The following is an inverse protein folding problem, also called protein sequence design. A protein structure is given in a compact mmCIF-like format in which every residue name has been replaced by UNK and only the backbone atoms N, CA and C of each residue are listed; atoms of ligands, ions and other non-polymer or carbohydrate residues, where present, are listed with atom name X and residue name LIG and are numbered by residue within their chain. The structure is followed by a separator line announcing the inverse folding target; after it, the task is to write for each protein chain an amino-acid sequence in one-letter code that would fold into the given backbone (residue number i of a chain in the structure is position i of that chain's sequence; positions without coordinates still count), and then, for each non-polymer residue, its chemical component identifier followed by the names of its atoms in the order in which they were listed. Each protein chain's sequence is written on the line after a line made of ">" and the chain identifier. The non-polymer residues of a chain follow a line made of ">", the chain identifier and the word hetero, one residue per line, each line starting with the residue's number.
data_IF_498392926332
#
_entry.id   IF_498392926332
#
_cell.length_a   1.000
_cell.length_b   1.000
_cell.length_c   1.000
_cell.angle_alpha   90.00
_cell.angle_beta   90.00
_cell.angle_gamma   90.00
#
_symmetry.space_group_name_H-M   'P 1'
#
loop_
_entity.id
_entity.type
_entity.pdbx_description
1 polymer ?
#
# COMPACT_ATOMS: atom_id res chain seq x y z
N UNK A 1 9.00 -9.20 -62.92
CA UNK A 1 9.21 -8.71 -61.35
C UNK A 1 9.77 -7.77 -61.47
N UNK A 2 11.09 -7.53 -62.11
CA UNK A 2 11.47 -6.18 -61.81
C UNK A 2 11.10 -4.75 -62.43
N UNK A 3 10.44 -4.63 -63.23
CA UNK A 3 9.03 -3.12 -63.34
C UNK A 3 8.66 -2.93 -61.65
N UNK A 4 8.28 -3.59 -61.05
CA UNK A 4 7.33 -3.04 -59.61
C UNK A 4 8.15 -2.70 -58.56
N UNK A 5 9.36 -3.23 -58.55
CA UNK A 5 10.42 -2.59 -57.20
C UNK A 5 10.96 -1.53 -57.50
N UNK A 6 11.37 -0.92 -58.83
CA UNK A 6 11.59 0.66 -59.17
C UNK A 6 10.78 1.60 -59.00
N UNK A 7 9.54 0.86 -59.16
CA UNK A 7 8.08 2.02 -58.96
C UNK A 7 8.03 2.67 -57.34
N UNK A 8 8.47 1.19 -56.14
CA UNK A 8 8.32 1.72 -54.54
C UNK A 8 9.39 2.52 -54.53
N UNK A 9 10.36 1.70 -54.72
CA UNK A 9 11.57 2.90 -54.20
C UNK A 9 11.54 4.63 -55.21
N UNK A 10 11.01 4.80 -56.28
CA UNK A 10 10.55 5.71 -56.43
C UNK A 10 9.88 6.66 -55.70
N UNK A 11 8.70 5.96 -55.11
CA UNK A 11 7.89 6.34 -54.90
C UNK A 11 8.22 6.81 -52.98
N UNK A 12 9.17 5.76 -52.68
CA UNK A 12 9.85 6.24 -50.93
C UNK A 12 10.50 7.48 -50.83
N UNK A 13 11.41 7.86 -52.06
CA UNK A 13 12.41 8.58 -52.09
C UNK A 13 11.45 9.95 -52.44
N UNK A 14 10.32 9.81 -52.86
CA UNK A 14 9.99 11.19 -53.14
C UNK A 14 8.59 11.76 -52.27
N UNK A 15 8.47 10.38 -51.14
CA UNK A 15 8.11 10.84 -50.13
C UNK A 15 9.24 11.30 -49.11
N UNK A 16 10.70 10.99 -49.33
CA UNK A 16 11.23 11.13 -48.04
C UNK A 16 11.82 12.41 -48.61
N UNK A 17 11.75 13.62 -49.22
CA UNK A 17 12.37 14.44 -50.28
C UNK A 17 11.09 15.34 -49.78
N UNK A 18 9.76 14.64 -49.66
CA UNK A 18 9.00 15.71 -49.28
C UNK A 18 8.60 15.92 -47.97
N UNK A 19 8.95 15.20 -47.34
CA UNK A 19 9.17 15.03 -45.55
C UNK A 19 10.12 15.74 -45.41
N UNK A 20 11.50 15.76 -46.15
CA UNK A 20 12.29 16.79 -45.92
C UNK A 20 12.49 18.36 -46.43
N UNK A 21 11.51 18.53 -47.14
CA UNK A 21 10.89 20.09 -47.71
C UNK A 21 10.29 20.14 -46.72
N UNK A 22 9.29 19.77 -46.13
CA UNK A 22 8.23 20.23 -45.04
C UNK A 22 9.01 20.65 -43.43
N UNK A 23 9.62 19.69 -43.69
CA UNK A 23 10.83 20.23 -42.03
C UNK A 23 11.68 21.42 -42.47
N UNK A 24 11.97 21.87 -43.89
CA UNK A 24 13.21 22.87 -44.15
C UNK A 24 11.97 24.23 -44.16
N UNK A 25 10.84 23.83 -44.48
CA UNK A 25 9.92 25.60 -44.44
C UNK A 25 9.71 25.39 -42.86
N UNK A 26 9.62 24.44 -42.17
CA UNK A 26 9.13 24.47 -40.77
C UNK A 26 10.26 25.44 -40.43
N UNK A 27 11.46 25.19 -39.91
CA UNK A 27 12.69 25.37 -39.59
C UNK A 27 12.97 26.93 -40.33
N UNK A 28 12.71 27.40 -41.15
CA UNK A 28 12.65 28.90 -41.85
C UNK A 28 11.67 29.38 -41.14
N UNK A 29 10.53 29.23 -41.48
CA UNK A 29 9.26 29.55 -40.28
C UNK A 29 9.58 29.82 -39.20
N UNK A 30 10.53 29.28 -38.52
CA UNK A 30 10.56 29.54 -37.20
C UNK A 30 11.80 30.56 -37.07
N UNK A 31 13.14 30.62 -38.17
CA UNK A 31 14.40 31.26 -37.79
C UNK A 31 13.82 32.68 -38.24
N UNK A 32 12.90 32.62 -39.61
CA UNK A 32 12.05 34.19 -39.42
C UNK A 32 11.45 35.03 -38.55
N UNK A 33 10.48 34.09 -37.98
CA UNK A 33 9.94 34.69 -36.20
C UNK A 33 10.93 35.08 -35.32
N UNK A 34 12.58 34.37 -35.14
CA UNK A 34 13.37 34.78 -34.52
C UNK A 34 13.75 35.67 -34.98
N UNK A 35 14.29 36.26 -36.03
CA UNK A 35 14.41 37.89 -36.57
C UNK A 35 13.41 38.75 -36.36
N UNK A 36 12.21 38.77 -36.93
CA UNK A 36 11.62 39.57 -36.44
C UNK A 36 11.47 39.89 -35.08
N UNK A 37 11.33 39.12 -33.82
CA UNK A 37 11.80 39.08 -32.61
C UNK A 37 12.61 40.11 -32.29
N UNK A 38 14.20 39.93 -32.60
CA UNK A 38 15.05 40.17 -32.46
C UNK A 38 15.09 41.77 -33.67
N UNK A 39 14.43 42.33 -34.45
CA UNK A 39 14.82 43.15 -34.88
C UNK A 39 13.55 44.89 -34.41
N UNK A 40 12.38 44.06 -33.71
CA UNK A 40 11.54 44.93 -32.71
C UNK A 40 11.96 45.08 -31.42
N UNK A 41 12.75 44.76 -30.98
CA UNK A 41 13.41 45.14 -29.76
C UNK A 41 14.89 46.24 -30.48
N UNK A 42 15.42 46.10 -31.41
CA UNK A 42 16.25 46.75 -31.94
C UNK A 42 15.93 48.60 -32.16
N UNK A 43 14.54 48.52 -32.54
CA UNK A 43 13.83 49.68 -32.70
C UNK A 43 13.58 50.48 -31.73
N UNK A 44 13.01 49.99 -30.36
CA UNK A 44 12.46 50.22 -29.14
C UNK A 44 13.41 50.90 -28.41
N UNK A 45 14.76 51.16 -28.53
CA UNK A 45 15.80 51.04 -27.72
C UNK A 45 16.61 52.80 -27.87
N UNK A 46 16.03 53.46 -29.22
CA UNK A 46 16.75 54.74 -29.45
C UNK A 46 15.03 55.82 -29.18
N UNK A 47 14.29 55.87 -28.26
CA UNK A 47 13.53 56.81 -27.93
C UNK A 47 13.14 56.64 -26.35
N UNK A 48 14.08 56.22 -25.61
CA UNK A 48 14.33 56.10 -23.86
C UNK A 48 14.92 56.65 -23.31
N UNK A 49 15.24 58.13 -24.03
CA UNK A 49 16.51 59.41 -22.69
C UNK A 49 15.06 59.95 -22.20
N UNK A 50 13.84 60.10 -22.17
CA UNK A 50 13.40 61.39 -21.20
C UNK A 50 12.29 61.42 -20.39
N UNK A 51 12.29 60.08 -20.24
CA UNK A 51 11.65 59.34 -19.10
C UNK A 51 11.70 58.65 -17.63
N UNK A 52 12.79 58.95 -17.16
CA UNK A 52 13.56 58.32 -15.92
C UNK A 52 13.34 58.69 -14.74
N UNK A 53 12.11 59.32 -14.78
CA UNK A 53 11.29 59.59 -13.43
C UNK A 53 10.41 59.04 -12.74
N UNK A 54 9.82 58.16 -13.69
CA UNK A 54 8.12 57.51 -13.19
C UNK A 54 8.73 56.49 -13.13
N UNK A 55 9.40 55.08 -13.31
CA UNK A 55 9.10 53.68 -13.52
C UNK A 55 10.24 53.36 -12.19
N UNK A 56 9.84 53.89 -10.95
CA UNK A 56 10.41 52.94 -10.12
C UNK A 56 9.47 51.98 -9.30
N UNK A 57 8.25 51.65 -9.49
CA UNK A 57 7.31 50.69 -9.27
C UNK A 57 6.95 49.33 -10.05
N UNK A 58 7.70 48.68 -11.07
CA UNK A 58 6.87 47.96 -11.91
C UNK A 58 7.49 47.17 -11.60
N UNK A 59 8.90 46.62 -10.38
CA UNK A 59 9.46 45.15 -10.20
C UNK A 59 8.91 44.33 -9.41
N UNK A 60 7.56 45.04 -9.10
CA UNK A 60 6.99 44.01 -7.67
C UNK A 60 5.72 42.98 -7.89
N UNK A 61 5.33 43.57 -9.60
CA UNK A 61 4.01 42.67 -9.86
C UNK A 61 4.41 41.75 -10.61
N UNK A 62 5.96 40.71 -10.68
CA UNK A 62 5.69 39.38 -11.18
C UNK A 62 4.64 38.73 -10.54
N UNK A 63 3.25 38.66 -10.08
CA UNK A 63 2.31 37.39 -9.84
C UNK A 63 2.90 36.25 -10.47
N UNK A 64 4.06 35.43 -9.95
CA UNK A 64 4.31 34.21 -10.08
C UNK A 64 3.16 33.46 -10.20
N UNK A 65 2.30 32.78 -11.13
CA UNK A 65 1.36 32.12 -11.27
C UNK A 65 2.18 30.65 -10.65
N UNK A 66 2.16 30.58 -9.44
CA UNK A 66 2.82 29.12 -9.48
C UNK A 66 1.47 28.32 -10.32
N UNK A 67 2.33 27.40 -10.95
CA UNK A 67 1.50 26.23 -11.22
C UNK A 67 0.55 25.82 -10.19
N UNK A 68 -0.34 25.19 -10.13
CA UNK A 68 -1.08 24.61 -8.89
C UNK A 68 0.00 23.04 -8.51
N UNK A 69 0.70 23.51 -7.47
CA UNK A 69 1.42 22.29 -7.14
C UNK A 69 0.33 21.12 -6.36
N UNK A 70 0.72 19.93 -7.63
CA UNK A 70 -0.13 18.60 -7.22
C UNK A 70 1.00 17.59 -6.38
N UNK A 71 0.79 17.26 -5.11
CA UNK A 71 1.24 16.08 -5.08
C UNK A 71 0.56 14.28 -5.69
N UNK A 72 1.33 13.70 -6.10
CA UNK A 72 0.28 12.33 -5.26
C UNK A 72 1.52 11.19 -4.93
N UNK A 73 0.87 10.36 -4.89
CA UNK A 73 1.19 9.18 -3.75
C UNK A 73 0.73 7.68 -4.27
N UNK A 74 0.89 6.91 -4.06
CA UNK A 74 0.25 5.70 -3.94
C UNK A 74 0.35 4.82 -2.67
N UNK A 75 -0.37 4.64 -1.65
CA UNK A 75 -0.32 3.89 -0.33
C UNK A 75 -1.18 2.49 -0.86
N UNK A 76 -0.24 1.53 -0.42
CA UNK A 76 -0.49 -0.02 -0.73
C UNK A 76 -1.00 -0.60 0.65
N UNK A 77 -2.13 -1.32 0.80
CA UNK A 77 -2.35 -2.30 1.92
C UNK A 77 -2.74 -3.63 1.66
N UNK A 78 -2.16 -4.54 2.35
CA UNK A 78 -2.37 -5.98 2.19
C UNK A 78 -2.89 -6.14 4.09
N UNK A 79 -3.55 -7.46 3.90
CA UNK A 79 -4.53 -8.26 5.17
C UNK A 79 -2.93 -8.53 6.10
N UNK A 80 -3.76 -10.19 6.46
CA UNK A 80 -3.16 -10.58 7.81
C UNK A 80 -1.90 -11.64 6.88
N UNK A 81 -0.70 -11.45 7.66
CA UNK A 81 0.43 -11.99 7.22
C UNK A 81 0.95 -12.80 8.35
N UNK A 82 0.56 -13.87 7.74
CA UNK A 82 0.68 -14.96 8.82
C UNK A 82 1.95 -16.25 8.62
N UNK A 83 2.33 -16.28 9.20
CA UNK A 83 3.31 -17.97 9.06
C UNK A 83 3.02 -19.12 10.22
N UNK A 84 2.45 -19.82 9.80
CA UNK A 84 1.56 -21.09 10.18
C UNK A 84 3.34 -21.93 9.59
N UNK A 85 3.41 -23.36 10.60
CA UNK A 85 4.50 -24.15 10.78
C UNK A 85 4.86 -25.08 9.00
N UNK A 86 4.22 -25.04 8.21
CA UNK A 86 4.10 -25.46 7.13
C UNK A 86 5.24 -24.37 5.95
N UNK A 87 4.68 -22.97 6.72
CA UNK A 87 5.61 -22.02 6.09
C UNK A 87 6.97 -21.90 6.14
N UNK A 88 6.89 -21.17 7.65
CA UNK A 88 8.42 -21.45 7.83
C UNK A 88 9.03 -22.45 7.96
N UNK A 89 8.41 -24.16 8.44
CA UNK A 89 9.89 -25.17 7.56
C UNK A 89 9.54 -25.32 6.10
N UNK A 90 9.30 -24.55 5.48
CA UNK A 90 9.41 -24.23 3.65
C UNK A 90 10.54 -23.58 3.32
N UNK A 91 10.71 -23.20 4.05
CA UNK A 91 11.52 -21.51 3.95
C UNK A 91 12.75 -21.94 4.72
N UNK A 92 12.97 -23.21 5.28
CA UNK A 92 14.17 -23.56 5.57
C UNK A 92 15.15 -24.20 4.93
N UNK A 93 16.55 -23.73 4.96
CA UNK A 93 17.47 -24.35 4.52
C UNK A 93 18.14 -25.03 4.99
N UNK A 94 18.32 -26.50 4.38
CA UNK A 94 19.18 -26.96 5.87
C UNK A 94 20.82 -26.95 5.21
N UNK A 95 21.18 -26.41 4.27
CA UNK A 95 22.46 -26.07 3.94
C UNK A 95 23.15 -25.03 4.61
N UNK A 96 22.30 -24.12 4.66
CA UNK A 96 22.95 -22.52 5.51
C UNK A 96 21.97 -22.32 7.11
N UNK A 97 21.60 -23.09 7.49
CA UNK A 97 20.98 -23.35 8.34
C UNK A 97 20.13 -21.72 8.91
N UNK A 98 19.52 -21.60 7.57
CA UNK A 98 18.92 -20.15 7.90
C UNK A 98 17.69 -20.32 6.77
N UNK A 99 16.56 -19.54 6.92
CA UNK A 99 15.45 -19.20 6.65
C UNK A 99 15.03 -18.38 5.44
N UNK A 100 14.26 -18.75 4.21
CA UNK A 100 14.58 -17.67 3.28
C UNK A 100 13.26 -17.68 2.89
N UNK A 101 12.53 -16.85 3.08
CA UNK A 101 10.50 -16.48 2.36
C UNK A 101 10.96 -15.44 1.43
N UNK A 102 12.16 -15.28 1.07
CA UNK A 102 12.46 -14.28 -0.72
C UNK A 102 11.11 -14.79 -2.12
N UNK A 103 11.27 -16.20 -1.71
CA UNK A 103 10.13 -16.73 -2.76
C UNK A 103 8.56 -16.50 -2.98
N UNK A 104 8.08 -16.29 -1.20
CA UNK A 104 7.13 -15.97 -0.97
C UNK A 104 6.37 -14.57 -1.58
N UNK A 105 7.25 -13.75 -1.74
CA UNK A 105 6.26 -12.53 -2.43
C UNK A 105 7.26 -11.94 -3.39
N UNK A 106 7.72 -12.66 -4.54
CA UNK A 106 8.43 -12.40 -5.77
C UNK A 106 7.60 -11.93 -6.77
N UNK A 107 6.12 -12.22 -6.72
CA UNK A 107 4.99 -11.57 -7.80
C UNK A 107 4.41 -10.68 -7.23
N UNK A 108 4.41 -10.47 -5.70
CA UNK A 108 3.68 -9.18 -5.88
C UNK A 108 5.12 -8.31 -5.46
N UNK A 109 5.81 -8.33 -4.91
CA UNK A 109 7.40 -7.36 -5.11
C UNK A 109 7.03 -5.67 -5.76
N UNK A 110 7.01 -5.98 -7.20
CA UNK A 110 6.59 -4.96 -8.53
C UNK A 110 5.32 -4.07 -8.03
N UNK A 111 4.31 -4.67 -6.99
CA UNK A 111 3.57 -3.58 -6.50
C UNK A 111 3.35 -2.75 -5.59
N UNK A 112 4.32 -3.81 -4.48
CA UNK A 112 4.87 -3.34 -3.25
C UNK A 112 5.62 -1.58 -3.68
N UNK A 113 7.10 -2.11 -4.38
CA UNK A 113 8.04 -1.75 -4.32
C UNK A 113 7.29 -0.10 -5.32
N UNK A 114 6.15 -0.01 -6.10
CA UNK A 114 5.86 0.83 -6.70
C UNK A 114 5.27 1.61 -5.68
N UNK A 115 4.40 1.53 -5.30
CA UNK A 115 4.11 2.26 -3.62
C UNK A 115 5.23 3.22 -3.07
N UNK A 116 4.66 4.44 -2.76
CA UNK A 116 5.13 5.04 -2.47
C UNK A 116 5.22 5.13 -0.37
N UNK A 117 4.28 4.45 0.23
CA UNK A 117 4.19 3.47 1.47
C UNK A 117 3.41 2.14 1.35
N UNK A 118 3.62 1.47 1.93
CA UNK A 118 3.09 -0.20 1.82
C UNK A 118 3.08 -0.62 3.46
N UNK A 119 2.17 -1.38 3.82
CA UNK A 119 1.49 -1.89 4.67
C UNK A 119 1.00 -2.78 5.01
N UNK A 120 1.04 -3.66 5.97
CA UNK A 120 0.26 -4.70 6.50
C UNK A 120 0.27 -5.13 7.94
N UNK A 121 -0.78 -6.37 8.08
CA UNK A 121 -1.34 -7.03 9.62
C UNK A 121 -0.31 -7.64 9.90
N UNK A 122 0.82 -7.77 10.80
CA UNK A 122 1.98 -8.76 10.95
C UNK A 122 1.19 -9.24 12.00
N UNK A 123 0.37 -10.59 11.50
CA UNK A 123 0.10 -11.30 12.69
C UNK A 123 0.09 -12.53 13.47
N UNK A 124 1.74 -12.37 13.76
CA UNK A 124 2.51 -13.35 14.40
C UNK A 124 3.82 -12.33 14.98
N UNK A 125 4.45 -12.99 15.84
CA UNK A 125 5.52 -12.61 16.12
C UNK A 125 6.80 -13.03 16.16
N UNK A 126 7.90 -12.25 16.57
CA UNK A 126 9.34 -12.94 16.45
C UNK A 126 10.06 -12.98 17.46
N UNK A 127 9.74 -13.81 18.48
CA UNK A 127 10.36 -13.80 19.97
C UNK A 127 11.28 -14.28 20.12
N UNK A 128 12.17 -14.47 19.20
CA UNK A 128 13.72 -15.27 19.31
C UNK A 128 13.47 -16.75 19.21
N UNK A 129 14.99 -17.06 18.34
CA UNK A 129 15.50 -18.66 18.72
C UNK A 129 15.37 -19.54 19.96
N UNK A 130 15.54 -18.81 20.85
CA UNK A 130 15.44 -19.15 22.54
C UNK A 130 13.99 -20.31 22.81
N UNK A 131 13.05 -19.96 22.26
CA UNK A 131 11.44 -20.22 21.51
C UNK A 131 11.68 -21.35 20.85
N UNK A 132 11.03 -22.62 20.89
CA UNK A 132 10.91 -22.93 19.39
C UNK A 132 10.15 -22.36 18.22
N UNK A 133 10.51 -21.95 17.09
CA UNK A 133 9.14 -21.64 16.40
C UNK A 133 8.31 -22.29 16.42
N UNK A 134 7.37 -21.89 16.12
CA UNK A 134 5.30 -22.13 15.94
C UNK A 134 4.68 -21.43 15.19
N UNK A 135 3.72 -22.50 14.65
CA UNK A 135 2.66 -21.56 14.09
C UNK A 135 1.37 -21.71 15.19
N UNK A 136 0.36 -21.56 14.67
CA UNK A 136 -1.10 -21.66 15.25
C UNK A 136 -0.98 -22.96 16.16
N UNK A 137 -1.63 -22.72 17.74
CA UNK A 137 -2.28 -21.59 18.21
C UNK A 137 -1.25 -20.48 18.46
N UNK A 138 0.08 -20.78 18.81
CA UNK A 138 1.11 -19.08 19.68
C UNK A 138 1.81 -19.59 18.63
N UNK A 139 2.21 -18.10 17.60
CA UNK A 139 3.14 -18.07 16.68
C UNK A 139 4.39 -17.39 17.18
N UNK A 140 5.74 -18.17 16.80
CA UNK A 140 6.96 -18.01 17.13
C UNK A 140 7.58 -17.75 15.55
N UNK A 141 7.67 -16.59 15.04
CA UNK A 141 8.64 -16.68 13.39
C UNK A 141 9.46 -16.55 13.26
N UNK A 142 10.65 -17.03 12.37
CA UNK A 142 11.76 -16.72 12.19
C UNK A 142 11.82 -14.87 11.80
N UNK A 143 12.76 -14.42 12.53
CA UNK A 143 13.01 -12.71 12.13
C UNK A 143 13.42 -12.86 10.97
N UNK A 144 13.64 -13.65 9.88
CA UNK A 144 14.37 -13.55 8.42
C UNK A 144 12.96 -13.32 8.03
N UNK A 145 11.22 -13.70 7.90
CA UNK A 145 10.41 -13.37 7.29
C UNK A 145 9.64 -11.52 7.63
N UNK A 146 10.62 -11.09 8.68
CA UNK A 146 10.73 -9.47 8.66
C UNK A 146 11.80 -8.69 7.38
N UNK A 147 12.62 -9.61 7.28
CA UNK A 147 13.88 -8.95 6.09
C UNK A 147 13.07 -9.18 4.62
N UNK A 148 12.35 -10.53 4.49
CA UNK A 148 11.98 -10.66 3.05
C UNK A 148 10.73 -9.54 2.87
N UNK A 149 9.66 -9.49 4.29
CA UNK A 149 9.47 -8.39 3.87
C UNK A 149 9.95 -6.85 3.78
N UNK A 150 10.82 -6.28 3.97
CA UNK A 150 11.47 -5.49 3.65
C UNK A 150 12.07 -5.21 2.93
N UNK A 151 12.34 -6.57 2.12
CA UNK A 151 13.13 -6.60 0.52
C UNK A 151 12.57 -6.67 -0.64
N UNK A 152 11.05 -6.80 -0.17
CA UNK A 152 9.78 -6.84 -1.14
C UNK A 152 9.30 -4.74 -0.60
N UNK A 153 9.77 -4.38 0.24
CA UNK A 153 9.28 -2.98 0.10
C UNK A 153 8.52 -2.52 1.16
N UNK A 154 7.83 -3.15 2.37
CA UNK A 154 7.24 -2.81 3.16
C UNK A 154 7.75 -2.14 3.94
N UNK A 155 6.81 -0.57 4.59
CA UNK A 155 7.80 0.27 5.37
C UNK A 155 6.83 0.50 6.63
N UNK A 156 5.55 -0.45 6.67
CA UNK A 156 4.65 -0.13 8.43
C UNK A 156 4.37 -1.50 8.30
N UNK A 157 4.11 -1.98 9.95
CA UNK A 157 3.65 -3.07 9.92
C UNK A 157 2.34 -3.02 11.04
N UNK A 158 1.23 -2.87 11.12
CA UNK A 158 0.42 -2.91 11.92
C UNK A 158 0.55 -4.37 12.80
N UNK A 159 0.56 -4.25 14.50
CA UNK A 159 1.07 -5.28 15.02
C UNK A 159 0.10 -5.41 15.98
N UNK A 160 -1.10 -4.16 16.17
CA UNK A 160 -1.86 -4.43 17.50
C UNK A 160 -3.27 -5.61 16.74
N UNK A 161 -2.98 -7.08 17.12
CA UNK A 161 -3.74 -8.19 16.49
C UNK A 161 -4.11 -8.88 17.70
N UNK A 162 -4.41 -10.15 17.44
CA UNK A 162 -4.83 -10.81 18.66
C UNK A 162 -3.61 -12.28 18.72
N UNK A 163 -2.85 -12.08 17.96
CA UNK A 163 -1.69 -12.84 18.27
C UNK A 163 -0.21 -11.73 18.63
N UNK A 164 -0.50 -10.63 18.84
CA UNK A 164 0.80 -9.73 19.32
C UNK A 164 1.66 -10.27 20.56
N UNK A 165 0.80 -10.87 21.53
CA UNK A 165 1.14 -11.80 22.42
C UNK A 165 1.41 -12.73 22.78
N UNK A 166 1.47 -13.48 21.40
CA UNK A 166 1.45 -15.23 21.77
C UNK A 166 2.73 -15.94 22.42
N UNK A 167 4.09 -14.89 22.81
CA UNK A 167 5.06 -15.09 23.79
C UNK A 167 4.88 -14.18 24.77
N UNK A 168 4.11 -13.38 25.10
CA UNK A 168 3.85 -12.86 26.44
C UNK A 168 5.02 -11.13 25.58
N UNK A 169 5.05 -10.59 26.97
CA UNK A 169 5.37 -9.37 26.73
C UNK A 169 7.23 -8.97 26.06
N UNK A 170 8.10 -10.09 26.03
CA UNK A 170 9.10 -10.57 25.53
C UNK A 170 9.14 -10.88 24.04
N UNK A 171 8.19 -11.25 23.51
CA UNK A 171 7.42 -11.30 21.87
C UNK A 171 6.96 -10.66 21.50
N UNK A 172 6.34 -9.58 22.47
CA UNK A 172 6.13 -8.08 21.80
C UNK A 172 7.19 -7.42 21.51
N UNK A 173 8.27 -7.15 22.52
CA UNK A 173 9.23 -6.35 22.39
C UNK A 173 10.28 -6.58 21.78
N UNK A 174 10.59 -7.81 21.66
CA UNK A 174 11.52 -8.63 20.50
C UNK A 174 10.71 -8.43 19.11
N UNK A 175 9.63 -8.19 18.62
CA UNK A 175 9.25 -8.20 17.43
C UNK A 175 9.19 -6.46 16.80
N UNK A 176 8.49 -5.80 18.33
CA UNK A 176 9.14 -4.25 17.59
C UNK A 176 10.68 -4.21 17.26
N UNK A 177 11.46 -4.36 17.86
CA UNK A 177 12.92 -4.37 17.89
C UNK A 177 13.37 -5.54 16.43
N UNK A 178 13.34 -6.05 16.39
CA UNK A 178 13.40 -7.31 14.44
C UNK A 178 12.48 -6.09 13.75
N UNK A 179 11.26 -5.79 13.79
CA UNK A 179 11.00 -4.22 13.07
C UNK A 179 12.04 -3.36 12.85
N UNK A 180 12.29 -2.74 14.10
CA UNK A 180 13.26 -1.60 13.76
C UNK A 180 14.38 -1.62 13.46
N UNK A 181 15.12 -3.29 13.51
CA UNK A 181 16.65 -3.89 13.19
C UNK A 181 16.37 -3.77 11.71
N UNK A 182 15.33 -3.93 11.05
CA UNK A 182 15.32 -3.94 9.24
C UNK A 182 14.72 -2.81 8.99
N UNK A 183 14.41 -1.91 9.34
CA UNK A 183 14.42 -0.74 9.27
C UNK A 183 12.88 0.05 8.43
N UNK A 184 12.18 -0.94 9.25
CA UNK A 184 10.75 -0.53 8.98
C UNK A 184 9.86 -0.28 10.28
N UNK A 185 8.54 0.54 10.76
CA UNK A 185 7.74 0.73 11.30
C UNK A 185 7.24 -0.19 12.00
N UNK A 186 6.25 -0.15 13.28
CA UNK A 186 5.48 -0.55 13.94
C UNK A 186 4.62 0.37 14.58
N UNK A 187 2.52 0.16 14.04
CA UNK A 187 1.73 1.03 14.27
C UNK A 187 0.92 0.05 15.58
N UNK A 188 0.62 0.55 16.48
CA UNK A 188 -0.57 -0.24 17.55
C UNK A 188 0.11 -1.00 18.86
N UNK A 189 1.63 -1.04 18.89
CA UNK A 189 2.01 -2.09 20.20
C UNK A 189 2.88 -0.83 20.50
N UNK A 190 3.63 -0.98 21.85
CA UNK A 190 4.15 -0.20 22.01
C UNK A 190 5.29 -1.23 23.40
N UNK A 191 6.53 0.00 23.37
CA UNK A 191 7.81 -0.42 24.70
C UNK A 191 7.56 -0.19 25.72
N UNK A 192 7.16 1.30 25.59
CA UNK A 192 6.98 2.38 26.81
C UNK A 192 5.69 3.09 26.80
N UNK A 193 5.22 3.49 27.45
CA UNK A 193 4.23 4.66 27.79
C UNK A 193 4.01 6.03 27.23
N UNK A 194 5.17 6.12 26.25
CA UNK A 194 5.24 6.99 24.99
C UNK A 194 4.29 6.23 23.69
N UNK A 195 3.03 6.96 23.71
CA UNK A 195 2.25 6.60 22.55
C UNK A 195 2.66 7.66 21.54
N UNK A 196 3.54 7.35 20.95
CA UNK A 196 3.57 8.57 19.83
C UNK A 196 2.94 7.75 18.62
N UNK A 197 1.91 8.26 18.46
CA UNK A 197 1.41 8.40 16.98
C UNK A 197 2.19 8.60 15.36
N UNK A 198 2.62 7.63 14.86
CA UNK A 198 3.23 7.58 13.30
C UNK A 198 3.08 8.32 12.61
N UNK A 199 3.41 9.43 12.30
CA UNK A 199 3.55 10.23 11.17
C UNK A 199 4.44 10.51 9.96
N UNK A 200 4.08 9.91 8.80
CA UNK A 200 5.06 10.09 8.02
C UNK A 200 4.87 11.22 6.83
N UNK A 201 5.85 11.79 6.62
CA UNK A 201 5.43 13.26 5.61
C UNK A 201 6.10 12.49 4.19
N UNK A 202 5.44 12.01 2.84
CA UNK A 202 5.52 11.91 2.03
C UNK A 202 5.42 12.78 0.40
N UNK A 203 6.49 13.35 -0.37
CA UNK A 203 5.88 14.34 -1.18
C UNK A 203 4.88 14.88 -0.75
N UNK A 204 5.29 16.04 0.43
CA UNK A 204 5.04 16.39 0.62
C UNK A 204 2.94 16.59 2.04
N UNK A 205 3.02 15.42 1.55
CA UNK A 205 1.60 14.73 2.31
C UNK A 205 1.82 14.31 3.70
N UNK A 206 1.24 14.57 4.61
CA UNK A 206 1.46 13.91 5.92
C UNK A 206 0.62 13.27 6.63
N UNK A 207 0.81 11.90 6.75
CA UNK A 207 -0.30 10.85 7.32
C UNK A 207 -0.17 10.57 8.33
N UNK A 208 -0.80 10.47 9.29
CA UNK A 208 -0.76 9.90 10.72
C UNK A 208 -1.69 8.30 10.76
N UNK A 209 -0.93 7.32 11.08
CA UNK A 209 -1.54 5.89 11.26
C UNK A 209 -1.10 5.67 12.69
N UNK A 210 -3.00 4.99 12.72
CA UNK A 210 -3.25 4.49 14.15
C UNK A 210 -3.52 2.98 13.69
N UNK A 211 -3.37 1.99 14.98
CA UNK A 211 -3.43 0.71 14.70
C UNK A 211 -4.18 0.35 15.94
N UNK A 212 -5.36 -1.07 15.68
CA UNK A 212 -6.00 -1.30 17.05
C UNK A 212 -6.51 -2.82 16.96
N UNK A 213 -6.63 -3.55 18.19
CA UNK A 213 -7.15 -4.84 18.30
C UNK A 213 -8.46 -5.30 19.25
N UNK A 214 -9.29 -5.68 18.63
CA UNK A 214 -10.51 -6.80 19.63
C UNK A 214 -10.00 -7.20 20.66
N UNK A 215 -8.76 -8.02 20.70
CA UNK A 215 -8.62 -9.05 22.06
C UNK A 215 -7.10 -9.37 21.53
N UNK A 216 -6.18 -10.36 22.57
CA UNK A 216 -5.23 -10.99 22.88
C UNK A 216 -5.39 -11.59 23.08
N UNK A 217 -6.54 -12.79 21.96
CA UNK A 217 -6.65 -14.72 23.07
C UNK A 217 -5.92 -14.92 24.09
N UNK A 218 -7.15 -14.03 25.35
CA UNK A 218 -6.88 -14.35 26.65
C UNK A 218 -4.83 -14.40 27.27
N UNK A 219 -4.03 -13.71 26.34
CA UNK A 219 -2.68 -13.04 26.65
C UNK A 219 -2.98 -11.93 27.36
N UNK A 220 -3.88 -11.72 27.59
CA UNK A 220 -4.03 -10.22 28.86
C UNK A 220 -2.92 -10.01 30.11
N UNK A 221 -3.16 -12.01 31.02
CA UNK A 221 -2.51 -11.68 31.79
C UNK A 221 -1.17 -11.81 31.94
N UNK A 222 -0.08 -11.57 31.08
CA UNK A 222 1.07 -12.02 30.73
C UNK A 222 1.58 -10.46 31.06
N UNK A 223 0.68 -9.79 30.99
CA UNK A 223 1.07 -8.04 31.19
C UNK A 223 0.58 -7.46 32.42
N UNK A 224 0.95 -6.46 33.08
CA UNK A 224 0.74 -5.97 34.28
C UNK A 224 -0.56 -5.04 34.01
N UNK A 225 -1.57 -4.65 34.59
CA UNK A 225 -2.71 -3.77 34.40
C UNK A 225 -1.68 -2.19 33.61
N UNK A 226 -0.81 -1.92 34.39
CA UNK A 226 0.02 -0.64 33.78
C UNK A 226 0.56 -0.84 32.39
N UNK A 227 1.20 -1.71 32.08
CA UNK A 227 1.68 -2.38 31.10
C UNK A 227 0.40 -2.72 29.89
N UNK A 228 -0.22 -3.58 30.17
CA UNK A 228 -1.41 -3.53 29.34
C UNK A 228 -2.50 -1.90 28.78
N UNK A 229 -2.03 -1.13 29.29
CA UNK A 229 -2.59 0.23 29.36
C UNK A 229 -2.33 0.65 28.12
N UNK A 230 -0.69 0.93 28.23
CA UNK A 230 -0.37 1.14 26.53
C UNK A 230 0.73 0.15 25.81
N UNK A 231 0.85 -0.80 25.87
CA UNK A 231 1.98 -1.72 25.11
C UNK A 231 1.03 -2.25 23.76
N UNK A 232 -0.02 -2.26 24.03
CA UNK A 232 -1.25 -2.70 22.99
C UNK A 232 -2.53 -1.89 23.09
N UNK A 233 -2.55 -1.03 21.74
CA UNK A 233 -3.96 -0.36 21.69
C UNK A 233 -4.87 -1.47 21.24
N UNK A 234 -5.88 -1.64 21.84
CA UNK A 234 -7.37 -2.38 21.90
C UNK A 234 -8.40 -1.62 21.70
N UNK A 235 -9.40 -1.80 20.99
CA UNK A 235 -9.77 -1.21 20.51
C UNK A 235 -11.12 -0.60 21.86
N UNK A 236 -11.06 0.31 22.10
CA UNK A 236 -11.72 1.41 23.25
C UNK A 236 -11.90 2.45 22.28
N UNK A 237 -13.78 2.88 22.44
CA UNK A 237 -14.10 4.42 21.54
C UNK A 237 -13.67 5.68 21.99
N UNK A 238 -13.43 5.43 23.59
CA UNK A 238 -13.30 7.17 24.02
C UNK A 238 -11.28 7.27 23.14
N UNK A 239 -11.01 6.01 23.08
CA UNK A 239 -9.11 6.49 23.04
C UNK A 239 -9.32 6.32 21.73
N UNK A 240 -9.99 5.48 20.80
CA UNK A 240 -9.73 5.70 19.14
C UNK A 240 -10.41 7.37 18.93
N UNK A 241 -11.39 7.41 19.60
CA UNK A 241 -11.68 9.11 19.27
C UNK A 241 -10.53 10.16 19.60
N UNK A 242 -10.21 9.90 20.90
CA UNK A 242 -8.60 11.07 21.34
C UNK A 242 -7.69 10.94 20.75
N UNK A 243 -7.31 9.49 20.15
CA UNK A 243 -6.33 9.25 19.33
C UNK A 243 -6.39 10.37 17.83
N UNK A 244 -7.66 10.11 17.20
CA UNK A 244 -7.60 10.48 16.15
C UNK A 244 -7.83 12.26 16.21
N UNK A 245 -8.75 12.86 17.07
CA UNK A 245 -8.31 14.49 17.36
C UNK A 245 -7.00 14.70 18.21
N UNK A 246 -6.34 14.15 18.51
CA UNK A 246 -5.01 14.48 18.74
C UNK A 246 -3.73 14.25 17.37
N UNK A 247 -4.32 13.31 16.45
CA UNK A 247 -3.92 13.41 15.19
C UNK A 247 -4.19 14.79 14.43
N UNK A 248 -5.35 15.01 14.57
CA UNK A 248 -5.71 15.87 13.71
C UNK A 248 -5.09 17.16 13.87
N UNK A 249 -4.90 16.90 15.57
CA UNK A 249 -4.36 18.67 15.85
C UNK A 249 -3.31 19.14 15.18
N UNK A 250 -2.21 17.78 14.24
CA UNK A 250 -0.53 17.86 14.01
C UNK A 250 -0.69 18.00 12.83
N UNK A 251 -1.50 18.91 12.25
CA UNK A 251 -1.06 19.77 11.20
C UNK A 251 -1.11 18.19 9.80
N UNK A 252 -2.20 17.45 10.17
CA UNK A 252 -2.24 16.18 9.34
C UNK A 252 -2.85 16.08 8.22
N UNK A 253 -2.66 15.63 7.26
CA UNK A 253 -3.52 15.74 5.47
C UNK A 253 -4.69 14.00 5.57
N UNK A 254 -4.27 13.34 6.00
CA UNK A 254 -4.81 11.84 6.37
C UNK A 254 -4.39 11.60 7.41
N UNK A 255 -5.76 10.71 8.02
CA UNK A 255 -5.33 9.50 9.39
C UNK A 255 -6.15 8.14 8.39
N UNK A 256 -4.67 7.12 8.71
CA UNK A 256 -5.30 5.36 8.43
C UNK A 256 -5.07 5.35 9.48
N UNK A 257 -6.51 4.27 10.07
CA UNK A 257 -6.83 3.47 10.89
C UNK A 257 -6.76 2.18 10.89
N UNK A 258 -5.55 1.29 10.61
CA UNK A 258 -5.69 0.09 10.79
C UNK A 258 -6.04 -0.98 11.99
N UNK A 259 -6.83 -1.60 11.54
CA UNK A 259 -8.08 -2.36 12.84
C UNK A 259 -8.25 -3.95 12.72
N UNK A 260 -7.86 -4.50 13.37
CA UNK A 260 -7.95 -5.61 13.51
C UNK A 260 -9.26 -6.19 14.64
N UNK A 261 -10.54 -6.45 13.68
CA UNK A 261 -12.09 -6.71 14.27
C UNK A 261 -12.64 -7.58 13.29
N UNK A 262 -13.88 -7.94 14.33
CA UNK A 262 -14.97 -8.80 13.66
C UNK A 262 -15.00 -10.15 13.82
N UNK A 263 -15.30 -11.09 13.20
CA UNK A 263 -15.38 -12.55 13.36
C UNK A 263 -14.89 -13.39 12.01
N UNK A 264 -14.05 -14.00 13.18
CA UNK A 264 -13.57 -15.01 11.89
C UNK A 264 -14.21 -15.45 11.15
N UNK A 265 -13.77 -15.72 10.04
CA UNK A 265 -14.36 -16.60 8.23
C UNK A 265 -15.71 -16.18 8.01
N UNK A 266 -16.57 -14.87 8.45
CA UNK A 266 -17.51 -13.95 8.30
C UNK A 266 -17.35 -13.24 7.23
N UNK A 267 -18.08 -13.60 5.85
CA UNK A 267 -17.52 -12.57 4.83
C UNK A 267 -18.59 -11.30 4.77
N UNK A 268 -19.38 -11.12 6.29
CA UNK A 268 -20.32 -9.73 6.07
C UNK A 268 -19.84 -9.20 7.18
N UNK A 269 -19.42 -8.21 7.64
CA UNK A 269 -19.28 -6.92 8.05
C UNK A 269 -20.15 -7.23 9.51
N UNK A 270 -20.37 -7.51 10.45
CA UNK A 270 -20.73 -7.44 11.88
C UNK A 270 -21.01 -5.64 11.43
N UNK A 271 -22.58 -5.71 12.51
CA UNK A 271 -23.25 -3.93 12.94
C UNK A 271 -22.20 -2.87 13.63
N UNK A 272 -21.26 -4.28 14.44
CA UNK A 272 -20.19 -3.86 15.32
C UNK A 272 -19.27 -2.71 14.56
N UNK A 273 -19.00 -3.89 13.33
CA UNK A 273 -18.26 -3.41 12.33
C UNK A 273 -18.31 -1.67 11.37
N UNK A 274 -19.64 -2.02 11.15
CA UNK A 274 -20.26 -0.83 10.42
C UNK A 274 -20.32 0.64 11.24
N UNK A 275 -21.01 0.46 12.58
CA UNK A 275 -21.37 1.15 13.61
C UNK A 275 -20.09 1.98 13.85
N UNK A 276 -18.66 1.02 14.19
CA UNK A 276 -17.20 2.10 14.76
C UNK A 276 -16.77 2.27 13.37
N UNK A 277 -17.10 1.76 12.07
CA UNK A 277 -16.26 2.18 10.82
C UNK A 277 -16.52 3.48 10.89
N UNK A 278 -17.83 3.61 10.74
CA UNK A 278 -19.04 5.04 10.45
C UNK A 278 -18.45 5.80 11.58
N UNK A 279 -18.29 5.67 13.25
CA UNK A 279 -18.00 6.52 14.09
C UNK A 279 -16.36 7.34 13.61
N UNK A 280 -15.52 6.36 13.55
CA UNK A 280 -14.36 6.75 13.25
C UNK A 280 -13.84 7.85 11.94
N UNK A 281 -14.61 7.55 10.64
CA UNK A 281 -14.95 8.37 9.85
C UNK A 281 -15.67 9.85 10.54
N UNK A 282 -16.49 9.71 11.03
CA UNK A 282 -17.28 10.94 11.84
C UNK A 282 -16.16 11.28 12.89
N UNK A 283 -15.50 11.19 13.67
CA UNK A 283 -14.37 11.56 14.32
C UNK A 283 -12.92 12.26 13.38
N UNK A 284 -12.87 11.37 12.08
CA UNK A 284 -11.78 12.60 10.89
C UNK A 284 -11.17 11.33 10.72
N UNK A 285 -11.14 10.21 10.92
CA UNK A 285 -10.26 8.84 10.05
C UNK A 285 -10.41 8.93 8.36
N UNK A 286 -9.57 9.02 7.91
CA UNK A 286 -10.01 9.02 6.34
C UNK A 286 -9.85 7.64 5.35
N UNK A 287 -8.85 6.90 6.00
CA UNK A 287 -8.93 5.53 5.31
C UNK A 287 -8.75 4.31 6.49
N UNK A 288 -9.59 3.31 6.55
CA UNK A 288 -9.85 2.05 7.61
C UNK A 288 -9.57 1.25 6.73
N UNK A 289 -8.43 0.40 7.62
CA UNK A 289 -8.23 -0.91 6.61
C UNK A 289 -7.98 -2.09 7.51
N UNK A 290 -9.41 -2.89 7.28
CA UNK A 290 -9.87 -4.15 8.38
C UNK A 290 -8.89 -4.88 8.02
N UNK A 291 -8.74 -5.96 9.60
CA UNK A 291 -8.31 -7.61 9.38
C UNK A 291 -8.57 -7.95 10.08
N UNK A 292 -8.69 -9.35 10.50
CA UNK A 292 -9.32 -10.33 11.33
C UNK A 292 -10.07 -11.67 10.76
N UNK A 293 -11.01 -11.39 9.92
CA UNK A 293 -11.73 -12.09 9.96
C UNK A 293 -11.15 -13.38 8.89
N UNK A 294 -10.23 -12.82 7.91
CA UNK A 294 -9.58 -14.13 7.74
C UNK A 294 -9.98 -14.61 6.77
N UNK A 295 -10.96 -13.87 6.10
CA UNK A 295 -11.74 -13.71 4.71
C UNK A 295 -12.40 -12.24 4.39
N UNK A 296 -11.80 -12.15 2.82
CA UNK A 296 -12.62 -10.33 2.47
C UNK A 296 -14.11 -9.98 2.99
N UNK A 297 -14.17 -8.99 3.36
CA UNK A 297 -15.29 -7.98 3.44
C UNK A 297 -15.07 -7.11 2.54
N UNK A 298 -16.41 -6.62 2.63
CA UNK A 298 -16.67 -6.09 1.47
C UNK A 298 -15.87 -4.07 1.96
N UNK A 299 -15.79 -3.27 1.20
CA UNK A 299 -15.74 -2.02 0.99
C UNK A 299 -16.95 -0.99 0.89
N UNK A 300 -16.01 0.01 1.59
CA UNK A 300 -17.21 1.43 1.67
C UNK A 300 -16.68 2.82 1.81
N UNK A 301 -17.03 3.53 0.68
CA UNK A 301 -17.05 4.93 0.98
C UNK A 301 -18.36 5.53 1.75
N UNK A 302 -17.34 6.33 2.50
CA UNK A 302 -18.26 7.46 3.06
C UNK A 302 -18.37 8.90 2.74
N UNK A 303 -19.00 9.31 1.87
CA UNK A 303 -18.68 10.88 1.82
C UNK A 303 -18.95 11.55 3.35
N UNK A 304 -17.92 12.48 3.36
CA UNK A 304 -18.38 13.65 4.70
C UNK A 304 -17.62 14.72 4.39
N UNK A 305 -18.55 15.92 4.14
CA UNK A 305 -18.16 17.28 4.05
C UNK A 305 -17.31 17.62 2.54
N UNK A 306 -17.94 16.65 1.72
CA UNK A 306 -17.72 16.33 0.55
C UNK A 306 -16.23 15.87 0.37
N UNK A 307 -15.49 15.15 0.95
CA UNK A 307 -14.41 14.50 1.00
C UNK A 307 -15.04 12.80 1.12
N UNK A 308 -14.47 12.18 0.23
CA UNK A 308 -15.08 10.47 0.40
C UNK A 308 -13.82 9.66 1.63
N UNK A 309 -14.41 9.26 2.44
CA UNK A 309 -13.33 8.36 3.37
C UNK A 309 -13.53 6.63 2.88
N UNK A 310 -12.50 5.87 2.76
CA UNK A 310 -12.34 4.63 2.70
C UNK A 310 -12.79 3.63 3.71
N UNK A 311 -13.16 2.71 3.71
CA UNK A 311 -13.22 1.47 4.83
C UNK A 311 -13.19 0.09 3.81
N UNK A 312 -12.38 -0.55 4.26
CA UNK A 312 -12.29 -1.92 4.15
C UNK A 312 -12.54 -2.61 5.18
N UNK A 313 -13.64 -3.82 5.45
CA UNK A 313 -14.25 -4.04 6.58
C UNK A 313 -13.35 -5.74 6.96
N UNK A 314 -12.60 -5.98 6.10
CA UNK A 314 -11.46 -6.57 5.87
C UNK A 314 -10.85 -7.25 4.95
N UNK A 315 -9.72 -7.29 4.54
CA UNK A 315 -8.82 -7.35 3.12
C UNK A 315 -8.36 -9.19 3.22
N UNK A 316 -8.81 -9.74 3.98
CA UNK A 316 -8.77 -11.71 4.21
C UNK A 316 -7.06 -12.02 4.31
N UNK A 317 -6.67 -12.97 4.32
CA UNK A 317 -5.51 -13.75 4.40
C UNK A 317 -4.59 -13.03 3.13
N UNK A 318 -3.58 -12.24 3.38
CA UNK A 318 -2.37 -11.87 2.37
C UNK A 318 -1.65 -12.98 2.39
N UNK A 319 -1.25 -13.61 3.31
CA UNK A 319 -0.27 -14.66 3.60
C UNK A 319 -0.75 -15.58 4.42
N UNK A 320 -1.43 -17.20 4.11
CA UNK A 320 -1.49 -17.96 5.41
C UNK A 320 -1.65 -19.55 4.88
N UNK A 321 -1.20 -19.96 5.78
CA UNK A 321 -2.16 -21.57 5.23
C UNK A 321 -3.49 -21.96 5.75
N UNK A 322 -4.19 -21.46 6.18
CA UNK A 322 -5.59 -21.10 6.13
C UNK A 322 -6.16 -21.86 5.06
N UNK A 323 -6.58 -22.95 4.67
CA UNK A 323 -6.70 -23.50 3.44
C UNK A 323 -8.12 -24.00 3.51
N UNK A 324 -8.75 -24.61 2.43
CA UNK A 324 -9.90 -25.52 2.08
C UNK A 324 -9.74 -26.91 2.53
N UNK A 325 -8.55 -27.55 2.45
CA UNK A 325 -8.41 -28.68 3.16
C UNK A 325 -8.07 -28.39 4.61
N UNK A 326 -8.18 -27.26 5.17
CA UNK A 326 -7.76 -27.30 6.77
C UNK A 326 -8.96 -26.91 7.55
N UNK A 327 -9.85 -26.05 7.04
CA UNK A 327 -10.77 -25.00 7.25
C UNK A 327 -12.36 -25.27 6.95
N UNK A 328 -11.94 -26.37 5.51
CA UNK A 328 -13.24 -26.30 4.77
C UNK A 328 -14.16 -25.06 4.77
N UNK A 329 -12.41 -23.94 4.42
CA UNK A 329 -13.21 -22.56 3.79
C UNK A 329 -12.68 -22.54 2.57
N UNK A 330 -12.69 -22.31 1.17
CA UNK A 330 -11.86 -21.39 0.67
C UNK A 330 -11.70 -20.61 0.58
N UNK A 331 -12.56 -19.57 1.25
CA UNK A 331 -12.41 -18.07 1.33
C UNK A 331 -11.13 -17.31 2.20
N UNK A 332 -10.48 -18.69 2.82
CA UNK A 332 -9.51 -18.10 3.98
C UNK A 332 -8.25 -18.24 2.53
N UNK A 333 -8.17 -18.96 1.66
CA UNK A 333 -6.68 -18.93 0.34
C UNK A 333 -7.03 -17.31 -0.26
N UNK A 334 -8.09 -16.37 -0.24
CA UNK A 334 -8.33 -14.99 -0.90
C UNK A 334 -7.72 -13.97 0.36
N UNK A 335 -6.78 -13.26 -0.47
CA UNK A 335 -6.33 -11.88 -0.22
C UNK A 335 -6.97 -10.76 -1.23
N UNK A 336 -6.97 -9.30 -0.50
CA UNK A 336 -6.80 -8.05 -1.37
C UNK A 336 -5.43 -6.99 -1.12
N UNK A 337 -5.20 -7.08 -2.32
CA UNK A 337 -3.88 -5.32 -1.84
C UNK A 337 -4.99 -4.82 -2.50
N UNK A 338 -4.80 -3.52 -1.53
CA UNK A 338 -5.37 -2.04 -1.67
C UNK A 338 -4.45 -1.21 -1.66
N UNK A 339 -4.53 -0.27 -3.56
CA UNK A 339 -3.80 0.38 -3.77
C UNK A 339 -4.70 1.73 -3.89
N UNK A 340 -4.33 2.62 -2.96
CA UNK A 340 -4.56 4.22 -3.15
C UNK A 340 -4.09 5.38 -3.58
N UNK A 341 -4.28 5.97 -4.56
CA UNK A 341 -3.77 6.78 -5.14
C UNK A 341 -4.06 8.13 -4.09
N UNK A 342 -3.43 8.77 -3.84
CA UNK A 342 -3.74 10.03 -2.48
C UNK A 342 -2.85 11.14 -3.77
N UNK A 343 -3.91 12.10 -3.58
CA UNK A 343 -3.82 13.88 -4.38
C UNK A 343 -3.78 14.83 -3.02
N UNK A 344 -2.74 15.74 -3.07
CA UNK A 344 -2.60 16.93 -2.33
C UNK A 344 -2.80 17.92 -3.53
N UNK A 345 -3.74 19.19 -3.35
CA UNK A 345 -4.04 20.19 -4.33
C UNK A 345 -3.29 21.42 -3.36
N UNK A 346 -2.21 21.83 -3.37
CA UNK A 346 -1.35 23.22 -2.88
C UNK A 346 -1.96 24.19 -2.70
N UNK A 347 -2.89 24.26 -3.80
CA UNK A 347 -3.01 25.75 -4.60
C UNK A 347 -4.78 25.63 -3.12
N UNK A 348 -5.50 24.93 -3.26
CA UNK A 348 -6.82 24.71 -1.93
C UNK A 348 -6.40 24.09 -0.57
N UNK A 349 -5.34 23.73 -0.58
CA UNK A 349 -5.05 22.97 0.65
C UNK A 349 -5.55 21.10 0.98
N UNK A 350 -6.63 20.97 0.03
CA UNK A 350 -6.96 19.41 -0.31
C UNK A 350 -6.06 18.52 -0.98
N UNK A 351 -6.78 17.51 0.19
CA UNK A 351 -6.12 16.35 0.35
C UNK A 351 -7.24 15.14 0.13
N UNK A 352 -7.37 14.19 -1.24
CA UNK A 352 -8.37 13.49 -1.65
C UNK A 352 -7.84 12.06 -2.15
N UNK A 353 -8.66 10.93 -1.91
CA UNK A 353 -8.80 9.63 -2.29
C UNK A 353 -8.99 9.91 -3.97
N UNK A 354 -7.79 9.85 -4.68
CA UNK A 354 -8.45 9.84 -6.41
C UNK A 354 -9.14 8.89 -6.78
N UNK A 355 -8.24 7.58 -6.44
CA UNK A 355 -8.53 6.07 -7.13
C UNK A 355 -8.07 4.76 -6.34
N UNK A 356 -8.89 4.19 -6.29
CA UNK A 356 -9.05 2.47 -5.30
C UNK A 356 -8.99 1.81 -6.27
N UNK A 357 -7.57 0.94 -6.24
CA UNK A 357 -7.65 -0.26 -6.83
C UNK A 357 -7.51 -1.42 -5.83
N UNK A 358 -7.93 -2.37 -6.78
CA UNK A 358 -8.32 -3.51 -5.69
C UNK A 358 -7.46 -4.61 -6.41
N UNK A 359 -6.53 -5.68 -6.40
CA UNK A 359 -5.33 -6.33 -6.60
C UNK A 359 -5.70 -7.49 -5.53
N UNK A 360 -6.03 -8.35 -6.22
CA UNK A 360 -6.98 -10.03 -6.01
C UNK A 360 -5.58 -10.97 -5.77
N UNK A 361 -5.55 -11.61 -4.53
CA UNK A 361 -3.96 -12.17 -4.28
C UNK A 361 -4.63 -13.46 -3.98
N UNK A 362 -3.97 -14.65 -4.16
CA UNK A 362 -4.53 -16.07 -3.74
C UNK A 362 -2.97 -16.61 -3.43
N UNK A 363 -2.86 -17.09 -2.19
CA UNK A 363 -1.67 -18.31 -1.59
C UNK A 363 -1.71 -19.32 -2.63
N UNK A 364 -0.65 -19.58 -3.57
CA UNK A 364 -0.30 -20.94 -4.28
C UNK A 364 0.49 -21.66 -3.39
N UNK A 365 0.21 -22.93 -2.96
CA UNK A 365 1.17 -23.63 -2.21
C UNK A 365 0.91 -24.81 -3.19
N UNK A 366 2.29 -25.02 -3.00
CA UNK A 366 2.63 -26.59 -4.43
C UNK A 366 4.02 -26.74 -4.15
N UNK A 367 4.38 -27.95 -4.06
CA UNK A 367 5.33 -29.26 -4.46
C UNK A 367 6.36 -29.11 -5.68
N UNK A 368 7.59 -28.64 -5.57
CA UNK A 368 8.55 -28.80 -7.13
C UNK A 368 10.15 -29.32 -6.12
N UNK A 369 9.69 -30.52 -6.74
CA UNK A 369 11.35 -31.19 -6.70
C UNK A 369 11.24 -32.03 -4.63
N UNK A 370 10.23 -32.91 -4.19
CA UNK A 370 10.16 -32.47 -2.62
C UNK A 370 10.07 -31.39 -1.87
N UNK A 371 10.17 -30.17 -2.18
CA UNK A 371 10.23 -29.09 -1.36
C UNK A 371 9.12 -28.38 -1.70
N UNK A 372 8.29 -27.95 -0.55
CA UNK A 372 7.15 -27.11 -0.48
C UNK A 372 7.19 -25.50 -0.79
N UNK A 373 6.49 -24.97 -1.32
CA UNK A 373 6.30 -23.82 -1.48
C UNK A 373 5.04 -23.00 -1.40
N UNK A 374 5.39 -21.70 -0.83
CA UNK A 374 3.87 -20.68 -0.86
C UNK A 374 4.22 -19.67 -1.30
N UNK A 375 3.44 -18.99 -2.16
CA UNK A 375 3.78 -17.75 -2.85
C UNK A 375 2.74 -17.07 -3.21
N UNK A 376 2.30 -15.71 -3.08
CA UNK A 376 1.42 -14.98 -3.30
C UNK A 376 1.52 -14.33 -4.38
N UNK A 377 0.33 -14.84 -5.27
CA UNK A 377 -0.34 -14.47 -6.73
C UNK A 377 -1.33 -13.49 -6.94
N UNK A 378 -0.99 -12.27 -7.79
CA UNK A 378 -1.82 -11.81 -8.31
C UNK A 378 -2.60 -12.33 -9.32
N UNK A 379 -3.35 -12.56 -8.75
CA UNK A 379 -4.38 -13.15 -9.79
C UNK A 379 -4.57 -12.61 -11.14
N UNK A 380 -5.14 -11.35 -11.32
CA UNK A 380 -5.07 -10.52 -12.25
C UNK A 380 -3.51 -10.82 -13.54
N UNK A 381 -2.55 -10.53 -12.69
CA UNK A 381 -1.47 -10.98 -13.37
C UNK A 381 -1.13 -12.21 -14.34
N UNK A 382 -1.73 -13.30 -12.99
CA UNK A 382 -1.98 -14.61 -13.94
C UNK A 382 -3.12 -14.58 -15.05
N UNK A 383 -4.14 -14.30 -14.94
CA UNK A 383 -4.91 -13.82 -15.94
C UNK A 383 -4.66 -13.40 -17.33
N UNK A 384 -4.15 -12.03 -17.13
CA UNK A 384 -3.57 -11.54 -17.95
C UNK A 384 -2.29 -12.04 -19.41
N UNK A 385 -2.08 -12.67 -18.14
CA UNK A 385 -0.59 -13.95 -18.64
C UNK A 385 0.75 -13.29 -18.94
N UNK A 386 0.78 -12.15 -17.48
CA UNK A 386 1.55 -11.77 -17.44
C UNK A 386 2.67 -12.36 -16.46
N UNK A 387 2.02 -13.66 -15.66
CA UNK A 387 2.90 -13.72 -14.99
C UNK A 387 3.14 -15.71 -15.92
N UNK A 388 4.37 -15.71 -15.78
CA UNK A 388 4.78 -17.08 -15.76
C UNK A 388 5.24 -18.02 -14.64
N UNK A 389 4.23 -18.45 -14.11
CA UNK A 389 3.72 -19.26 -13.10
C UNK A 389 3.36 -20.30 -13.99
N UNK A 390 3.49 -21.99 -13.76
CA UNK A 390 2.65 -23.10 -13.98
C UNK A 390 1.64 -23.43 -12.99
N UNK A 391 0.59 -23.52 -13.01
CA UNK A 391 -0.31 -23.63 -11.87
C UNK A 391 -1.02 -25.09 -12.59
N UNK A 392 -1.10 -25.96 -11.02
CA UNK A 392 -1.75 -27.00 -11.83
C UNK A 392 -3.02 -26.94 -12.15
N UNK A 393 -3.24 -27.43 -13.24
CA UNK A 393 -4.97 -28.01 -14.27
C UNK A 393 -5.83 -27.69 -13.00
N UNK A 394 -5.86 -28.61 -11.95
CA UNK A 394 -6.71 -28.85 -11.11
C UNK A 394 -6.93 -27.66 -9.97
N UNK A 395 -6.37 -26.46 -10.15
CA UNK A 395 -6.48 -25.54 -9.17
C UNK A 395 -6.38 -23.82 -10.09
N UNK A 396 -6.76 -24.00 -11.04
CA UNK A 396 -6.82 -23.16 -12.73
C UNK A 396 -8.47 -22.53 -11.85
N UNK A 397 -9.73 -23.60 -11.72
CA UNK A 397 -10.68 -23.34 -11.37
C UNK A 397 -10.96 -22.50 -10.31
N UNK A 398 -10.38 -23.11 -8.91
CA UNK A 398 -9.69 -22.52 -7.99
C UNK A 398 -9.51 -20.98 -8.03
N UNK A 399 -7.96 -20.47 -8.77
CA UNK A 399 -8.20 -19.48 -8.58
C UNK A 399 -8.82 -18.48 -9.83
N UNK A 400 -9.58 -18.75 -10.45
CA UNK A 400 -10.67 -18.17 -10.99
C UNK A 400 -11.73 -17.74 -10.18
N UNK A 401 -12.06 -18.38 -9.33
CA UNK A 401 -13.11 -18.53 -8.21
C UNK A 401 -13.01 -17.52 -7.46
N UNK A 402 -11.44 -17.27 -7.18
CA UNK A 402 -11.19 -16.19 -6.17
C UNK A 402 -11.06 -15.19 -6.27
N UNK A 403 -10.69 -15.02 -7.76
CA UNK A 403 -10.99 -13.28 -8.30
C UNK A 403 -12.13 -12.82 -8.72
N UNK A 404 -12.87 -13.92 -8.95
CA UNK A 404 -14.55 -13.76 -9.45
C UNK A 404 -15.49 -13.19 -7.74
N UNK A 405 -14.88 -14.46 -6.79
CA UNK A 405 -15.50 -14.09 -5.14
C UNK A 405 -14.90 -13.04 -4.68
N UNK A 406 -13.84 -12.30 -4.85
CA UNK A 406 -13.16 -11.65 -4.44
C UNK A 406 -14.02 -9.98 -5.20
N UNK A 407 -13.46 -9.71 -6.63
CA UNK A 407 -14.36 -8.59 -7.39
C UNK A 407 -15.49 -8.47 -6.95
N UNK A 408 -16.57 -9.67 -6.84
CA UNK A 408 -17.36 -9.51 -6.73
C UNK A 408 -17.80 -8.82 -5.17
N UNK A 409 -17.13 -9.17 -4.15
CA UNK A 409 -17.08 -8.56 -2.91
C UNK A 409 -16.81 -7.22 -3.01
N UNK A 410 -15.51 -6.46 -3.48
CA UNK A 410 -15.43 -5.06 -3.95
C UNK A 410 -16.18 -4.23 -4.74
N UNK A 411 -17.53 -5.09 -5.47
CA UNK A 411 -18.08 -4.31 -5.80
C UNK A 411 -19.56 -4.20 -5.26
N UNK A 412 -20.00 -4.43 -3.99
CA UNK A 412 -20.80 -4.38 -3.28
C UNK A 412 -20.63 -3.36 -2.28
N UNK A 413 -21.16 -1.75 -2.75
CA UNK A 413 -21.43 -0.66 -2.41
C UNK A 413 -22.35 -0.74 -1.46
#
# INVERSE_FOLDING_TARGET
>A
MRKKHNTIIIFLILIFCFLGFMGAAAYMKFKSAETNITSEYIEADNEIDEEKSAVKNLDDITEVIEEPRISTINLLAVGDIMFHSPQYKAAFNKETLSYDFTSTFRHIKKYVEKANIALGNFETVTAGEEIPFSGFPRFNTPKESLLALKETGFDILATANNHCLDHGKTGLIRTIDNINEYGMKNIGTYKEPNNNILIEEIENIRIGFLSYTYGLNGMDSTLTGEELSYMVNRIDEEKIKGDIEKVRSSDIDLIVVFIHWGNEYQREPSSYQIELGEKMVEWGANIILGSHPHVIQRSQIINKDGKDNFIIYSMGNFLSNQRKETMDNSYTEDGVMINLEIEKDFSCQQTVIKNIQYIPTWVYKYRENNKLFFEILPIDDYINGELNVSIVDSLKGRLKKSYDDTMSKMSEN
#
